data_IF_148141728426
#
_entry.id   IF_148141728426
#
_cell.length_a   1.000
_cell.length_b   1.000
_cell.length_c   1.000
_cell.angle_alpha   90.00
_cell.angle_beta   90.00
_cell.angle_gamma   90.00
#
_symmetry.space_group_name_H-M   'P 1'
#
loop_
_entity.id
_entity.type
_entity.pdbx_description
1 polymer ?
#
# COMPACT_ATOMS: atom_id res chain seq x y z
N UNK A 1 -6.22 10.26 13.65
CA UNK A 1 -6.16 10.40 12.10
C UNK A 1 -4.47 9.94 11.31
N UNK A 2 -4.42 9.03 11.47
CA UNK A 2 -4.73 7.44 10.51
C UNK A 2 -3.61 6.96 9.66
N UNK A 3 -2.18 6.56 9.75
CA UNK A 3 -1.51 6.52 8.96
C UNK A 3 -2.01 6.16 7.77
N UNK A 4 -3.07 5.22 7.84
CA UNK A 4 -3.58 4.49 6.61
C UNK A 4 -3.97 5.32 5.61
N UNK A 5 -4.71 6.20 5.79
CA UNK A 5 -5.30 7.20 4.49
C UNK A 5 -3.70 7.88 3.81
N UNK A 6 -2.97 8.58 4.62
CA UNK A 6 -1.50 8.96 4.57
C UNK A 6 -1.22 7.75 3.83
N UNK A 7 -0.54 6.41 3.97
CA UNK A 7 -0.66 5.24 3.30
C UNK A 7 -1.07 4.79 1.97
N UNK A 8 -2.32 4.92 1.88
CA UNK A 8 -3.42 4.93 0.54
C UNK A 8 -2.94 6.02 -0.50
N UNK A 9 -3.04 7.07 0.18
CA UNK A 9 -2.75 8.35 -1.00
C UNK A 9 -1.48 8.19 -1.59
N UNK A 10 -0.46 8.13 -0.73
CA UNK A 10 1.14 7.64 -0.72
C UNK A 10 1.35 6.42 -2.02
N UNK A 11 0.50 5.40 -2.02
CA UNK A 11 0.20 4.87 -3.08
C UNK A 11 -0.27 5.05 -4.36
N UNK A 12 -1.99 5.75 -4.06
CA UNK A 12 -2.26 6.25 -4.88
C UNK A 12 -1.32 7.26 -6.14
N UNK A 13 -0.38 7.73 -5.23
CA UNK A 13 0.18 8.87 -6.32
C UNK A 13 0.77 8.47 -7.53
N UNK A 14 1.61 6.97 -7.57
CA UNK A 14 2.37 6.64 -8.65
C UNK A 14 2.64 4.86 -8.30
N UNK A 15 2.47 4.25 -9.05
CA UNK A 15 2.68 3.06 -8.98
C UNK A 15 4.25 2.89 -8.38
N UNK A 16 4.28 1.43 -7.22
CA UNK A 16 5.50 1.48 -6.66
C UNK A 16 5.62 0.16 -6.23
N UNK A 17 6.80 -0.29 -5.97
CA UNK A 17 7.17 -2.19 -5.92
C UNK A 17 6.83 -2.05 -4.29
N UNK A 18 6.53 -3.54 -3.90
CA UNK A 18 6.87 -4.09 -2.68
C UNK A 18 8.07 -3.34 -2.07
N UNK A 19 9.31 -3.62 -2.43
CA UNK A 19 10.65 -2.90 -1.92
C UNK A 19 10.33 -1.60 -1.60
N UNK A 20 10.11 -1.10 -2.76
CA UNK A 20 9.73 0.40 -2.48
C UNK A 20 9.12 1.11 -1.49
N UNK A 21 7.63 0.22 -1.08
CA UNK A 21 6.66 0.37 -0.07
C UNK A 21 7.23 -0.52 1.51
N UNK A 22 7.75 -0.82 1.46
CA UNK A 22 8.72 -1.66 2.71
C UNK A 22 10.00 -0.32 2.69
N UNK A 23 10.25 -0.22 1.91
CA UNK A 23 11.08 0.82 2.25
C UNK A 23 11.09 2.27 3.15
N UNK A 24 10.05 3.14 2.76
CA UNK A 24 9.55 3.78 2.72
C UNK A 24 8.50 4.45 4.03
N UNK A 25 8.46 2.58 4.20
CA UNK A 25 6.96 2.48 5.57
C UNK A 25 7.43 1.82 6.95
N UNK A 26 8.85 0.86 6.25
CA UNK A 26 9.26 -0.13 7.63
C UNK A 26 9.90 0.44 8.74
N UNK A 27 10.14 1.98 8.58
CA UNK A 27 11.64 2.59 9.47
C UNK A 27 10.78 2.88 10.64
N UNK A 28 9.85 3.47 10.88
CA UNK A 28 9.32 4.27 11.93
C UNK A 28 8.38 3.38 12.57
N UNK A 29 8.12 3.09 13.62
CA UNK A 29 6.84 2.78 14.64
C UNK A 29 6.00 4.34 14.82
N UNK A 30 4.52 4.20 14.48
CA UNK A 30 4.15 3.49 14.44
C UNK A 30 3.45 2.88 12.83
N UNK A 31 4.79 3.30 11.67
CA UNK A 31 4.21 2.94 9.99
C UNK A 31 3.81 1.62 9.55
N UNK A 32 4.30 0.25 10.00
CA UNK A 32 3.97 -0.96 9.97
C UNK A 32 2.08 -0.85 9.67
N UNK A 33 1.81 -0.26 11.08
CA UNK A 33 0.38 -0.54 11.29
C UNK A 33 -0.45 -0.02 10.29
N UNK A 34 0.05 1.18 9.15
CA UNK A 34 -0.85 0.98 8.00
C UNK A 34 -0.65 0.39 7.10
N UNK A 35 0.33 -0.02 6.39
CA UNK A 35 0.65 -1.30 5.70
C UNK A 35 -0.09 -2.48 6.21
N UNK A 36 -0.26 -2.88 7.43
CA UNK A 36 -0.94 -4.17 8.05
C UNK A 36 -2.24 -3.50 8.04
N UNK A 37 -2.78 -2.50 8.39
CA UNK A 37 -4.58 -2.01 8.15
C UNK A 37 -4.55 -2.18 6.40
N UNK A 38 -4.12 -1.83 5.75
CA UNK A 38 -4.34 -1.75 4.25
C UNK A 38 -4.53 -3.28 4.03
N UNK A 39 -3.29 -4.21 4.34
CA UNK A 39 -3.21 -5.30 3.93
C UNK A 39 -4.50 -6.27 4.44
N UNK A 40 -4.57 -6.32 5.86
CA UNK A 40 -5.66 -6.93 6.35
C UNK A 40 -7.29 -6.31 6.01
N UNK A 41 -7.49 -5.18 5.75
CA UNK A 41 -9.06 -4.62 5.50
C UNK A 41 -8.83 -4.83 4.05
N UNK A 42 -7.88 -5.12 2.82
CA UNK A 42 -8.18 -5.43 1.63
C UNK A 42 -8.32 -4.41 0.81
N UNK A 43 -7.53 -3.45 0.95
CA UNK A 43 -7.38 -1.88 0.44
C UNK A 43 -6.42 -1.84 -0.12
N UNK A 44 -5.64 -2.99 -0.32
CA UNK A 44 -4.30 -2.95 -1.15
C UNK A 44 -4.52 -4.25 -1.74
N UNK A 45 -3.75 -4.57 -2.84
CA UNK A 45 -3.42 -5.71 -3.64
C UNK A 45 -1.96 -5.46 -4.09
N UNK A 46 -1.29 -7.07 -4.67
CA UNK A 46 0.15 -6.95 -5.34
C UNK A 46 -0.17 -7.89 -6.81
N UNK A 47 0.48 -7.05 -7.38
CA UNK A 47 0.23 -7.42 -8.86
C UNK A 47 2.13 -7.59 -9.76
N UNK A 48 1.99 -8.99 -9.70
CA UNK A 48 3.27 -9.45 -10.80
C UNK A 48 3.07 -9.39 -12.01
N UNK A 49 3.03 -8.12 -12.83
CA UNK A 49 3.24 -8.46 -14.27
C UNK A 49 3.99 -9.02 -14.91
N UNK A 50 5.51 -9.34 -14.69
CA UNK A 50 6.85 -9.79 -15.30
C UNK A 50 7.38 -10.41 -14.31
N UNK A 51 6.97 -10.64 -13.22
CA UNK A 51 8.51 -11.33 -12.07
C UNK A 51 7.83 -12.08 -11.11
N UNK A 52 8.56 -13.16 -11.12
CA UNK A 52 8.21 -14.06 -9.81
C UNK A 52 8.63 -13.59 -8.21
N UNK A 53 9.41 -12.16 -8.05
CA UNK A 53 10.55 -11.75 -7.37
C UNK A 53 9.97 -11.21 -6.65
N UNK A 54 9.16 -11.28 -5.04
CA UNK A 54 8.23 -10.56 -4.59
C UNK A 54 8.16 -9.24 -4.25
N UNK A 55 9.65 -8.76 -4.37
CA UNK A 55 10.43 -7.45 -4.27
C UNK A 55 9.73 -6.19 -5.56
N UNK A 56 9.48 -7.05 -6.40
CA UNK A 56 9.32 -6.68 -7.52
C UNK A 56 7.45 -5.87 -7.81
N UNK A 57 6.87 -6.85 -7.07
CA UNK A 57 5.65 -6.93 -6.95
C UNK A 57 4.52 -5.52 -7.30
N UNK A 58 3.63 -5.28 -7.89
CA UNK A 58 3.71 -3.63 -7.98
C UNK A 58 2.48 -3.31 -6.92
N UNK A 59 2.25 -2.81 -6.00
CA UNK A 59 1.02 -2.71 -5.03
C UNK A 59 0.37 -1.73 -5.68
N UNK A 60 -1.25 -1.86 -5.95
CA UNK A 60 -2.78 -1.48 -6.01
C UNK A 60 -3.45 -0.99 -5.41
N UNK A 61 -4.02 0.35 -5.25
CA UNK A 61 -5.15 0.15 -4.60
C UNK A 61 -6.65 -0.87 -5.26
N UNK A 62 -7.59 -1.86 -4.33
CA UNK A 62 -8.22 -2.16 -4.59
C UNK A 62 -9.14 -1.64 -4.97
N UNK A 63 -10.71 -2.04 -5.75
CA UNK A 63 -12.04 -1.41 -5.54
C UNK A 63 -12.16 -0.51 -4.08
N UNK A 64 -11.62 -1.03 -3.00
CA UNK A 64 -12.51 -0.50 -1.77
C UNK A 64 -11.48 0.26 -1.12
N UNK A 65 -10.01 0.13 -2.04
CA UNK A 65 -9.20 1.27 -1.39
C UNK A 65 -9.36 2.38 -1.85
N UNK A 66 -9.28 2.32 -3.25
CA UNK A 66 -10.29 3.38 -3.91
C UNK A 66 -11.20 4.39 -3.18
N UNK A 67 -12.09 2.86 -3.17
CA UNK A 67 -13.67 3.94 -2.24
C UNK A 67 -13.35 4.72 -0.56
N UNK A 68 -12.61 4.10 -0.17
CA UNK A 68 -12.45 4.84 1.07
C UNK A 68 -11.53 5.83 0.57
N UNK A 69 -10.63 6.34 -0.20
CA UNK A 69 -10.09 7.65 -0.38
C UNK A 69 -11.27 8.71 -0.81
N UNK A 70 -12.15 8.36 -1.65
CA UNK A 70 -12.99 9.01 -2.51
C UNK A 70 -14.03 9.14 -1.23
N UNK A 71 -14.14 9.32 -0.01
CA UNK A 71 -14.71 8.68 1.12
C UNK A 71 -14.39 10.08 2.10
N UNK A 72 -13.34 10.50 2.17
CA UNK A 72 -12.27 11.42 3.04
C UNK A 72 -12.54 12.84 2.46
#
# INVERSE_FOLDING_TARGET
MGNLVQFLLWIAARPRTYAETMEAWRTNCPRLSAWEDATANGLIDMTHKDSSVRGEAVIVLTAKGRALLASK
#
